data_IF_880933596399
#
_entry.id   IF_880933596399
#
_cell.length_a   1.000
_cell.length_b   1.000
_cell.length_c   1.000
_cell.angle_alpha   90.00
_cell.angle_beta   90.00
_cell.angle_gamma   90.00
#
_symmetry.space_group_name_H-M   'P 1'
#
loop_
_entity.id
_entity.type
_entity.pdbx_description
1 polymer ?
#
# COMPACT_ATOMS: atom_id res chain seq x y z
N UNK A 1 58.84 44.08 33.72
CA UNK A 1 57.36 43.55 34.03
C UNK A 1 56.73 42.89 33.10
N UNK A 2 56.56 43.46 31.82
CA UNK A 2 56.34 43.12 30.35
C UNK A 2 57.12 41.28 30.17
N UNK A 3 57.78 40.94 30.13
CA UNK A 3 58.79 40.38 29.63
C UNK A 3 58.43 38.89 30.15
N UNK A 4 58.42 39.10 31.56
CA UNK A 4 57.93 37.73 32.62
C UNK A 4 56.72 37.11 32.50
N UNK A 5 55.74 38.68 31.57
CA UNK A 5 54.04 38.00 31.78
C UNK A 5 54.04 37.21 30.55
N UNK A 6 54.64 37.69 29.43
CA UNK A 6 54.59 36.91 28.41
C UNK A 6 55.40 35.35 28.23
N UNK A 7 56.60 34.92 29.15
CA UNK A 7 56.98 33.46 29.38
C UNK A 7 55.56 32.77 30.27
N UNK A 8 55.16 33.75 31.22
CA UNK A 8 54.42 32.90 32.05
C UNK A 8 53.09 32.62 31.39
N UNK A 9 52.22 33.09 30.17
CA UNK A 9 51.44 33.37 29.43
C UNK A 9 51.86 31.90 28.27
N UNK A 10 53.18 31.95 27.90
CA UNK A 10 53.11 30.92 26.70
C UNK A 10 53.23 29.94 27.33
N UNK A 11 53.88 29.98 28.59
CA UNK A 11 53.99 28.35 29.69
C UNK A 11 52.68 27.76 29.94
N UNK A 12 51.75 28.36 30.18
CA UNK A 12 50.32 28.46 30.46
C UNK A 12 49.94 27.31 28.79
N UNK A 13 49.80 28.31 28.05
CA UNK A 13 49.27 28.11 26.89
C UNK A 13 50.12 26.24 26.48
N UNK A 14 51.22 26.89 26.83
CA UNK A 14 52.04 24.96 26.37
C UNK A 14 51.08 24.39 27.31
N UNK A 15 51.13 24.21 28.40
CA UNK A 15 50.61 22.88 29.81
C UNK A 15 49.28 22.97 28.88
N UNK A 16 48.25 23.87 28.30
CA UNK A 16 46.97 23.64 28.05
C UNK A 16 46.58 22.28 26.69
N UNK A 17 47.88 22.31 25.84
CA UNK A 17 48.04 21.51 24.89
C UNK A 17 48.51 19.97 25.00
N UNK A 18 48.39 19.98 26.72
CA UNK A 18 49.07 18.54 26.91
C UNK A 18 47.89 17.97 27.35
N UNK A 19 46.95 18.35 27.65
CA UNK A 19 45.29 18.34 28.32
C UNK A 19 45.15 17.83 26.71
N UNK A 20 45.44 17.03 26.58
CA UNK A 20 44.74 15.84 25.13
C UNK A 20 44.02 15.42 25.92
N UNK A 21 42.72 15.24 26.81
CA UNK A 21 41.43 14.38 27.37
C UNK A 21 41.79 12.88 26.14
N UNK A 22 42.27 11.59 26.40
CA UNK A 22 42.40 10.61 25.71
C UNK A 22 40.68 10.68 25.75
N UNK A 23 39.68 10.75 25.04
CA UNK A 23 38.28 10.20 24.98
C UNK A 23 38.38 9.02 24.53
N UNK A 24 39.17 7.91 25.44
CA UNK A 24 38.86 6.26 25.34
C UNK A 24 37.14 6.61 25.15
N UNK A 25 35.84 6.89 24.33
CA UNK A 25 35.06 6.68 23.98
C UNK A 25 34.55 4.92 23.92
N UNK A 26 34.70 4.44 24.88
CA UNK A 26 34.22 2.94 24.79
C UNK A 26 32.86 3.16 23.85
N UNK A 27 33.46 2.04 22.62
CA UNK A 27 32.67 2.31 21.41
C UNK A 27 31.47 1.53 21.93
N UNK A 28 30.42 2.16 21.64
CA UNK A 28 28.89 1.82 22.20
C UNK A 28 28.62 0.10 21.29
N UNK A 29 29.41 -0.08 20.03
CA UNK A 29 29.37 -1.49 19.56
C UNK A 29 30.39 -2.11 19.22
N UNK A 30 30.29 -3.46 19.50
CA UNK A 30 31.03 -4.25 19.27
C UNK A 30 31.96 -4.53 17.76
N UNK A 31 31.20 -4.00 17.01
CA UNK A 31 31.51 -4.47 15.39
C UNK A 31 31.47 -2.95 14.74
N UNK A 32 31.94 -2.57 13.79
CA UNK A 32 32.22 -1.25 12.92
C UNK A 32 30.81 -1.04 12.19
N UNK A 33 30.43 -0.22 11.87
CA UNK A 33 29.44 -0.01 10.97
C UNK A 33 29.11 -0.41 9.51
N UNK A 34 30.40 -0.55 9.03
CA UNK A 34 30.70 -1.72 7.93
C UNK A 34 30.36 -3.33 7.85
N UNK A 35 30.70 -3.76 9.46
CA UNK A 35 30.68 -4.76 9.38
C UNK A 35 29.07 -5.57 9.51
N UNK A 36 28.15 -4.60 10.90
CA UNK A 36 27.21 -4.50 11.09
C UNK A 36 26.32 -4.79 9.64
N UNK A 37 26.21 -3.69 8.53
CA UNK A 37 25.90 -3.89 7.30
C UNK A 37 26.01 -5.11 6.59
N UNK A 38 27.19 -5.05 6.44
CA UNK A 38 27.11 -6.92 5.69
C UNK A 38 26.50 -7.88 6.35
N UNK A 39 26.45 -7.91 7.63
CA UNK A 39 25.72 -9.16 8.05
C UNK A 39 24.19 -8.87 7.90
N UNK A 40 23.62 -7.61 8.20
CA UNK A 40 22.08 -7.50 7.77
C UNK A 40 22.26 -8.15 6.32
N UNK A 41 23.11 -7.54 5.44
CA UNK A 41 22.92 -8.04 3.52
C UNK A 41 22.74 -9.54 3.39
N UNK A 42 23.89 -9.91 4.21
CA UNK A 42 23.80 -12.04 4.40
C UNK A 42 22.50 -11.97 4.86
N UNK A 43 22.22 -11.75 6.22
CA UNK A 43 20.82 -12.03 6.56
C UNK A 43 19.56 -12.03 5.69
N UNK A 44 19.18 -10.16 5.39
CA UNK A 44 18.24 -10.64 4.20
C UNK A 44 18.78 -11.38 3.09
N UNK A 45 19.60 -11.63 2.24
CA UNK A 45 19.73 -12.37 1.31
C UNK A 45 19.53 -14.08 1.31
N UNK A 46 19.97 -14.62 3.15
CA UNK A 46 19.71 -15.60 3.06
C UNK A 46 17.58 -15.91 3.49
N UNK A 47 17.11 -14.59 4.09
CA UNK A 47 16.04 -14.45 4.68
C UNK A 47 14.82 -14.57 3.65
N UNK A 48 15.07 -13.90 2.34
CA UNK A 48 14.02 -13.68 1.44
C UNK A 48 13.71 -14.88 0.96
N UNK A 49 15.04 -16.15 0.84
CA UNK A 49 14.43 -17.03 -0.64
C UNK A 49 14.11 -18.23 0.18
N UNK A 50 13.84 -17.94 1.84
CA UNK A 50 14.01 -19.54 2.68
C UNK A 50 12.31 -19.56 2.80
N UNK A 51 11.26 -18.91 2.59
CA UNK A 51 9.15 -19.22 2.45
C UNK A 51 9.62 -20.39 1.51
N UNK A 52 9.16 -21.31 1.39
CA UNK A 52 8.62 -22.48 0.49
C UNK A 52 7.81 -21.98 -0.55
N UNK A 53 6.95 -21.21 -0.11
CA UNK A 53 5.83 -20.68 -0.73
C UNK A 53 5.84 -19.40 -1.01
N UNK A 54 7.01 -18.23 -0.67
CA UNK A 54 7.02 -17.15 -0.66
C UNK A 54 6.45 -16.38 0.39
N UNK A 55 6.43 -15.33 0.24
CA UNK A 55 5.85 -14.24 1.23
C UNK A 55 4.30 -13.52 0.27
N UNK A 56 3.61 -13.56 1.03
CA UNK A 56 2.69 -12.34 0.89
C UNK A 56 3.43 -10.72 1.56
N UNK A 57 3.11 -9.91 0.39
CA UNK A 57 3.51 -8.86 0.55
C UNK A 57 1.92 -7.85 0.58
N UNK A 58 1.74 -7.21 2.02
CA UNK A 58 0.95 -6.18 2.67
C UNK A 58 1.26 -5.12 2.00
N UNK A 59 0.85 -4.31 0.56
CA UNK A 59 0.84 -3.08 -0.01
C UNK A 59 0.01 -2.17 0.06
N UNK A 60 0.58 -1.11 0.71
CA UNK A 60 -0.49 0.12 0.63
C UNK A 60 0.25 1.30 0.38
N UNK A 61 0.06 1.50 -1.10
CA UNK A 61 0.39 2.93 -1.81
C UNK A 61 -0.36 4.04 -0.80
N UNK A 62 -0.10 5.26 -1.61
CA UNK A 62 -0.88 6.48 -1.08
C UNK A 62 0.18 7.30 0.14
N UNK A 63 1.03 6.85 0.02
CA UNK A 63 2.04 7.51 0.99
C UNK A 63 1.98 7.28 2.81
N UNK A 64 2.50 8.02 3.37
CA UNK A 64 2.41 7.97 4.97
C UNK A 64 0.80 8.01 5.11
N UNK A 65 -0.55 8.32 3.89
CA UNK A 65 -2.23 8.46 4.58
C UNK A 65 -2.84 6.94 4.04
N UNK A 66 -1.92 6.06 3.01
CA UNK A 66 -2.22 5.13 2.70
C UNK A 66 -3.60 5.19 1.93
N UNK A 67 -3.26 6.38 1.42
CA UNK A 67 -4.86 7.26 0.59
C UNK A 67 -5.89 6.00 -0.30
N UNK A 68 -4.94 5.26 -0.77
CA UNK A 68 -5.06 4.47 -2.17
C UNK A 68 -5.63 2.59 -1.36
N UNK A 69 -5.70 2.45 -0.14
CA UNK A 69 -5.91 1.51 0.97
C UNK A 69 -4.92 0.49 0.97
N UNK A 70 -4.90 -0.75 0.59
CA UNK A 70 -4.14 -2.08 0.88
C UNK A 70 -4.54 -3.20 -0.42
N UNK A 71 -3.44 -3.72 -0.55
CA UNK A 71 -3.19 -5.01 -1.64
C UNK A 71 -2.31 -5.81 -1.17
N UNK A 72 -3.26 -7.42 -1.12
CA UNK A 72 -2.29 -8.55 -0.86
C UNK A 72 -1.65 -8.90 -2.51
N UNK A 73 -0.32 -8.76 -2.22
CA UNK A 73 0.77 -9.28 -3.36
C UNK A 73 1.37 -10.39 -2.86
N UNK A 74 1.99 -11.52 -3.50
CA UNK A 74 2.69 -12.33 -3.47
C UNK A 74 4.29 -12.31 -4.18
N UNK A 75 5.20 -12.49 -3.31
CA UNK A 75 6.20 -12.36 -3.93
C UNK A 75 7.28 -13.29 -3.63
N UNK A 76 7.68 -13.87 -4.32
CA UNK A 76 8.94 -15.54 -4.14
C UNK A 76 10.31 -15.16 -4.73
N UNK A 77 11.63 -14.98 -3.93
CA UNK A 77 12.89 -14.36 -4.26
C UNK A 77 13.36 -16.05 -4.59
N UNK A 78 14.83 -16.47 -5.96
CA UNK A 78 15.38 -16.83 -5.93
C UNK A 78 16.72 -16.74 -5.90
N UNK A 79 17.76 -17.61 -5.77
CA UNK A 79 18.95 -17.27 -5.20
C UNK A 79 20.16 -16.77 -6.49
N UNK A 80 19.14 -16.77 -8.01
CA UNK A 80 19.84 -15.88 -9.00
C UNK A 80 19.61 -14.89 -9.17
N UNK A 81 18.72 -13.62 -8.13
CA UNK A 81 18.49 -12.60 -8.39
C UNK A 81 16.86 -12.12 -9.01
N UNK A 82 16.14 -12.97 -8.67
CA UNK A 82 14.52 -12.92 -9.30
C UNK A 82 13.36 -12.73 -8.30
N UNK A 83 12.55 -11.80 -8.21
CA UNK A 83 11.44 -11.57 -7.33
C UNK A 83 10.57 -11.88 -8.13
N UNK A 84 9.60 -12.78 -8.38
CA UNK A 84 7.99 -13.27 -9.17
C UNK A 84 6.88 -12.95 -8.69
N UNK A 85 6.44 -11.92 -8.79
CA UNK A 85 5.22 -11.17 -8.34
C UNK A 85 4.06 -12.05 -8.69
N UNK A 86 2.71 -11.62 -8.02
CA UNK A 86 1.08 -12.06 -8.23
C UNK A 86 1.02 -10.78 -7.39
N UNK A 87 -0.50 -11.00 -7.75
CA UNK A 87 -1.45 -9.68 -7.28
C UNK A 87 -2.86 -10.55 -6.96
N UNK A 88 -3.68 -9.67 -6.24
CA UNK A 88 -5.11 -9.92 -5.87
C UNK A 88 -5.87 -8.85 -7.33
N UNK A 89 -4.87 -7.80 -7.89
CA UNK A 89 -5.63 -6.92 -8.98
C UNK A 89 -5.86 -7.79 -10.37
N UNK A 90 -4.82 -9.20 -10.13
CA UNK A 90 -4.59 -9.40 -11.49
C UNK A 90 -6.26 -10.27 -11.94
N UNK A 91 -6.63 -10.40 -13.05
CA UNK A 91 -7.76 -11.11 -13.68
C UNK A 91 -8.04 -12.64 -13.03
N UNK A 92 -6.63 -13.46 -13.33
CA UNK A 92 -6.26 -14.15 -12.86
C UNK A 92 -5.26 -14.04 -11.82
N UNK A 93 -5.11 -14.91 -10.60
CA UNK A 93 -4.07 -14.60 -9.76
C UNK A 93 -3.20 -16.05 -9.59
N UNK A 94 -3.00 -16.61 -11.01
CA UNK A 94 -1.65 -17.28 -11.68
C UNK A 94 -1.14 -17.12 -12.21
N UNK A 95 -1.65 -15.57 -13.18
CA UNK A 95 -0.53 -14.44 -13.82
C UNK A 95 0.67 -13.99 -13.11
N UNK A 96 1.63 -14.12 -12.99
CA UNK A 96 2.92 -13.94 -12.44
C UNK A 96 4.10 -13.26 -13.32
N UNK A 97 4.85 -12.27 -12.58
CA UNK A 97 5.40 -11.63 -13.47
C UNK A 97 6.66 -11.35 -13.10
N UNK A 98 8.09 -11.19 -13.67
CA UNK A 98 9.28 -11.21 -12.60
C UNK A 98 9.97 -9.78 -12.59
N UNK A 99 10.59 -9.74 -11.57
CA UNK A 99 11.86 -8.08 -11.52
C UNK A 99 13.26 -8.60 -11.02
N UNK A 100 14.17 -8.47 -11.58
CA UNK A 100 15.19 -8.46 -10.70
C UNK A 100 14.91 -7.50 -9.31
N UNK A 101 15.58 -8.12 -8.51
CA UNK A 101 16.22 -7.76 -6.74
C UNK A 101 17.41 -6.66 -6.79
N UNK A 102 17.50 -6.50 -5.79
CA UNK A 102 18.60 -5.87 -5.35
C UNK A 102 18.99 -5.53 -3.88
N UNK A 103 19.69 -5.98 -3.19
CA UNK A 103 20.25 -5.78 -1.23
C UNK A 103 21.34 -4.66 -1.91
N UNK A 104 21.12 -3.71 -1.46
CA UNK A 104 22.14 -2.46 -1.02
C UNK A 104 22.11 -2.27 0.04
N UNK A 105 23.10 -1.22 0.35
CA UNK A 105 24.24 -0.62 1.61
C UNK A 105 23.90 0.84 1.48
N UNK A 106 22.67 1.28 1.13
CA UNK A 106 22.43 2.66 1.47
C UNK A 106 22.18 3.60 2.68
N UNK A 107 21.04 3.85 3.22
CA UNK A 107 20.09 4.57 4.23
C UNK A 107 19.95 3.47 5.08
N UNK A 108 20.57 2.23 5.25
CA UNK A 108 20.61 0.82 5.82
C UNK A 108 20.92 0.07 4.70
N UNK A 109 20.17 -1.34 5.06
CA UNK A 109 20.36 -2.15 4.10
C UNK A 109 19.31 -2.10 2.94
N UNK A 110 18.58 -1.98 1.89
CA UNK A 110 17.70 -1.76 1.14
C UNK A 110 17.54 -2.62 0.76
N UNK A 111 16.07 -3.02 0.23
CA UNK A 111 15.57 -3.97 -0.82
C UNK A 111 14.88 -3.23 -2.31
N UNK A 112 15.54 -3.38 -3.50
CA UNK A 112 15.15 -2.53 -4.29
C UNK A 112 14.38 -3.69 -5.79
N UNK A 113 13.66 -3.36 -6.14
CA UNK A 113 13.33 -4.02 -7.86
C UNK A 113 13.72 -2.83 -8.86
N UNK A 114 14.51 -3.65 -9.48
CA UNK A 114 15.11 -2.69 -10.31
C UNK A 114 15.05 -3.21 -12.06
N UNK A 115 14.13 -3.85 -12.69
CA UNK A 115 13.04 -3.90 -13.62
C UNK A 115 11.37 -4.16 -13.57
N UNK A 116 11.54 -2.92 -14.51
CA UNK A 116 9.70 -2.96 -14.54
C UNK A 116 9.30 -4.18 -14.89
N UNK A 117 7.89 -4.20 -14.18
CA UNK A 117 6.49 -5.58 -14.43
C UNK A 117 5.46 -4.63 -13.45
N UNK A 118 4.64 -4.98 -14.40
CA UNK A 118 3.31 -4.52 -14.63
C UNK A 118 2.63 -4.67 -13.40
N UNK A 119 2.53 -5.62 -12.75
CA UNK A 119 1.84 -6.18 -11.38
C UNK A 119 2.72 -5.26 -10.28
N UNK A 120 3.38 -5.48 -10.00
CA UNK A 120 4.14 -4.73 -8.81
C UNK A 120 4.70 -3.07 -9.18
N UNK A 121 5.23 -2.83 -10.14
CA UNK A 121 5.20 -1.57 -10.45
C UNK A 121 4.26 -0.43 -11.12
N UNK A 122 2.89 -1.39 -10.99
CA UNK A 122 1.72 -0.75 -11.50
C UNK A 122 1.34 0.74 -10.17
N UNK A 123 1.87 0.45 -9.11
CA UNK A 123 1.66 1.45 -7.65
C UNK A 123 2.12 2.72 -7.82
N UNK A 124 3.01 2.19 -8.72
CA UNK A 124 4.75 3.51 -8.83
C UNK A 124 4.58 3.83 -10.39
N UNK A 125 3.83 3.47 -11.16
CA UNK A 125 3.73 3.65 -12.60
C UNK A 125 3.20 5.34 -12.42
N UNK A 126 3.99 6.24 -13.46
CA UNK A 126 3.23 7.82 -13.26
C UNK A 126 2.51 7.88 -14.58
N UNK A 127 2.38 6.68 -15.42
CA UNK A 127 1.13 6.89 -16.65
C UNK A 127 0.21 6.31 -16.27
N UNK A 128 -0.45 6.31 -15.42
CA UNK A 128 -1.70 5.80 -15.30
C UNK A 128 -2.20 7.06 -14.53
N UNK A 129 -3.41 7.49 -15.32
CA UNK A 129 -4.45 8.93 -15.26
C UNK A 129 -5.15 9.26 -14.32
N UNK A 130 -4.72 7.65 -13.15
CA UNK A 130 -5.25 7.93 -12.13
C UNK A 130 -4.26 7.92 -11.00
N UNK A 131 -4.97 8.44 -9.32
CA UNK A 131 -3.94 8.65 -8.17
C UNK A 131 -3.37 9.91 -7.51
N UNK A 132 -2.37 10.13 -7.56
CA UNK A 132 -1.76 11.28 -6.62
C UNK A 132 -1.57 12.72 -7.53
N UNK A 133 -2.03 12.50 -9.19
CA UNK A 133 -2.03 13.47 -10.11
C UNK A 133 -1.14 12.99 -10.86
N UNK A 134 -1.03 13.63 -12.27
CA UNK A 134 -0.51 13.62 -13.38
C UNK A 134 1.36 13.33 -12.84
N UNK A 135 1.96 11.95 -13.42
CA UNK A 135 2.86 11.86 -13.17
C UNK A 135 3.57 11.27 -11.40
N UNK A 136 2.67 10.99 -11.02
CA UNK A 136 3.00 10.41 -9.95
C UNK A 136 2.05 9.16 -9.44
N UNK A 137 1.58 8.56 -10.39
CA UNK A 137 1.05 7.12 -9.85
C UNK A 137 0.09 7.27 -8.61
N UNK A 138 0.35 6.01 -7.96
CA UNK A 138 -0.66 5.84 -6.78
C UNK A 138 0.29 5.99 -5.77
N UNK A 139 1.79 7.02 -5.85
CA UNK A 139 2.73 6.98 -4.50
C UNK A 139 3.11 5.78 -3.90
N UNK A 140 3.32 4.66 -4.80
CA UNK A 140 3.84 3.45 -4.68
C UNK A 140 5.15 3.70 -4.46
N UNK A 141 5.65 2.96 -3.81
CA UNK A 141 7.56 2.76 -3.47
C UNK A 141 7.93 1.48 -4.35
N UNK A 142 9.00 1.09 -4.88
CA UNK A 142 9.09 0.22 -5.10
C UNK A 142 11.41 -0.22 -4.59
N UNK A 143 11.82 0.52 -3.89
CA UNK A 143 12.87 0.50 -2.98
C UNK A 143 12.29 0.69 -1.47
N UNK A 144 12.89 -0.27 -0.85
CA UNK A 144 12.78 -0.57 0.60
C UNK A 144 14.11 -0.46 2.00
N UNK A 145 13.27 0.72 2.88
CA UNK A 145 14.46 0.03 3.98
C UNK A 145 13.68 -0.97 4.53
N UNK A 146 14.79 -2.12 4.94
CA UNK A 146 14.68 -3.11 5.80
C UNK A 146 14.57 -2.54 7.04
N UNK A 147 13.85 -2.72 7.76
CA UNK A 147 13.70 -1.82 9.13
C UNK A 147 14.02 -3.32 10.10
N UNK A 148 13.43 -4.53 9.89
CA UNK A 148 13.33 -5.72 10.41
C UNK A 148 13.30 -6.81 10.13
N UNK A 149 13.39 -7.91 9.96
CA UNK A 149 13.44 -9.26 10.00
C UNK A 149 13.95 -10.63 10.64
N UNK A 150 12.32 -11.70 10.14
CA UNK A 150 12.45 -12.94 10.93
C UNK A 150 12.19 -13.67 9.97
N UNK A 151 11.89 -14.94 10.17
CA UNK A 151 11.52 -16.26 9.21
C UNK A 151 10.32 -16.09 8.79
N UNK A 152 9.81 -15.93 9.68
CA UNK A 152 7.35 -15.49 9.96
C UNK A 152 7.19 -14.01 9.08
N UNK A 153 8.03 -12.97 9.13
CA UNK A 153 8.05 -11.25 9.27
C UNK A 153 8.93 -10.61 8.57
N UNK A 154 8.94 -9.90 7.32
CA UNK A 154 9.67 -8.47 7.09
C UNK A 154 9.43 -7.45 7.43
N UNK A 155 9.84 -6.34 8.08
CA UNK A 155 9.19 -5.10 7.86
C UNK A 155 9.94 -3.96 6.68
N UNK A 156 9.17 -3.08 6.61
CA UNK A 156 10.26 -2.44 5.27
C UNK A 156 9.48 -1.20 5.39
N UNK A 157 10.50 -0.05 4.93
CA UNK A 157 9.99 1.17 4.83
C UNK A 157 10.15 1.96 3.77
N UNK A 158 9.27 1.88 2.21
CA UNK A 158 9.44 2.82 1.41
C UNK A 158 10.13 4.15 1.47
N UNK A 159 10.84 3.81 0.66
CA UNK A 159 12.23 5.01 0.74
C UNK A 159 11.51 6.74 0.09
N UNK A 160 10.72 6.42 -1.09
CA UNK A 160 10.34 8.10 -1.35
C UNK A 160 9.28 7.97 -0.15
N UNK A 161 8.07 7.69 -0.64
CA UNK A 161 6.80 8.17 0.16
C UNK A 161 6.54 7.26 1.81
N UNK A 162 7.53 6.53 2.39
CA UNK A 162 7.58 6.05 3.96
C UNK A 162 6.57 5.27 3.97
N UNK A 163 5.56 5.01 3.37
CA UNK A 163 4.31 3.37 3.96
C UNK A 163 5.64 2.29 4.24
N UNK A 164 5.01 1.58 5.06
CA UNK A 164 5.30 0.71 6.28
C UNK A 164 4.75 -0.49 5.30
N UNK A 165 5.74 -1.57 4.91
CA UNK A 165 4.99 -3.04 4.02
C UNK A 165 5.65 -3.85 4.82
N UNK A 166 4.81 -4.82 4.92
CA UNK A 166 5.23 -6.21 5.77
C UNK A 166 4.91 -7.34 4.84
N UNK A 167 5.42 -8.00 4.89
CA UNK A 167 5.92 -9.69 4.00
C UNK A 167 5.53 -10.05 5.64
N UNK A 168 5.02 -11.10 5.47
CA UNK A 168 5.15 -12.90 5.71
C UNK A 168 4.64 -13.65 5.31
N UNK A 169 5.49 -15.02 5.61
CA UNK A 169 6.09 -15.78 5.23
C UNK A 169 4.79 -16.86 4.72
N UNK A 170 4.91 -17.11 3.31
CA UNK A 170 2.99 -18.02 3.10
C UNK A 170 3.29 -19.78 3.83
N UNK A 171 2.10 -20.24 4.13
CA UNK A 171 2.08 -21.07 5.25
C UNK A 171 0.93 -22.41 3.59
N UNK A 172 0.98 -21.66 2.53
CA UNK A 172 0.30 -22.37 1.46
C UNK A 172 0.40 -21.71 0.31
N UNK A 173 0.08 -22.25 -1.14
CA UNK A 173 1.24 -21.59 -1.87
C UNK A 173 -0.08 -20.20 -2.39
N UNK A 174 0.82 -19.62 -3.06
CA UNK A 174 0.66 -18.38 -3.68
C UNK A 174 -0.63 -17.99 -3.98
N UNK A 175 -1.15 -18.77 -4.92
CA UNK A 175 -2.12 -18.70 -5.60
C UNK A 175 -3.61 -19.00 -4.84
N UNK A 176 -3.22 -19.72 -3.95
CA UNK A 176 -4.31 -20.34 -3.11
C UNK A 176 -4.74 -19.06 -2.06
N UNK A 177 -3.66 -18.53 -1.17
CA UNK A 177 -3.99 -17.22 -0.21
C UNK A 177 -4.49 -15.91 -1.33
N UNK A 178 -4.02 -15.95 -2.75
CA UNK A 178 -4.67 -15.11 -3.41
C UNK A 178 -6.19 -14.90 -3.62
N UNK A 179 -6.34 -16.35 -4.01
CA UNK A 179 -7.65 -16.88 -4.30
C UNK A 179 -8.86 -16.27 -3.67
N UNK A 180 -8.37 -16.78 -1.88
CA UNK A 180 -9.03 -16.50 -0.92
C UNK A 180 -9.03 -14.86 -0.92
N UNK A 181 -8.32 -14.38 -0.75
CA UNK A 181 -8.36 -12.58 -0.91
C UNK A 181 -8.73 -12.18 -1.97
N UNK A 182 -8.89 -12.68 -2.68
CA UNK A 182 -9.40 -11.72 -4.12
C UNK A 182 -11.07 -12.33 -4.03
N UNK A 183 -11.28 -13.65 -3.91
CA UNK A 183 -12.54 -13.53 -3.09
C UNK A 183 -13.41 -12.51 -2.44
N UNK A 184 -12.85 -12.43 -1.23
CA UNK A 184 -13.63 -11.07 -0.10
C UNK A 184 -13.20 -9.89 -0.48
N UNK A 185 -12.21 -9.53 -1.17
CA UNK A 185 -12.00 -8.58 -2.00
C UNK A 185 -13.10 -7.99 -3.31
N UNK A 186 -13.32 -9.32 -3.70
CA UNK A 186 -14.81 -9.08 -4.73
C UNK A 186 -16.19 -9.03 -3.83
N UNK A 187 -15.86 -9.72 -3.10
CA UNK A 187 -17.44 -9.46 -1.87
C UNK A 187 -17.99 -8.11 -1.28
N UNK A 188 -16.97 -7.54 -1.92
CA UNK A 188 -17.10 -5.58 -1.02
C UNK A 188 -17.20 -5.19 -2.61
N UNK A 189 -15.75 -5.10 -3.84
CA UNK A 189 -15.46 -4.48 -4.34
C UNK A 189 -16.82 -4.43 -5.45
N UNK A 190 -17.96 -5.30 -6.09
CA UNK A 190 -18.76 -5.49 -6.44
C UNK A 190 -19.79 -4.81 -6.42
N UNK A 191 -19.96 -4.33 -4.88
CA UNK A 191 -21.10 -3.43 -4.53
C UNK A 191 -20.66 -2.45 -5.34
N UNK A 192 -21.82 -1.84 -6.12
CA UNK A 192 -21.78 -0.56 -6.79
C UNK A 192 -22.52 0.72 -6.03
N UNK A 193 -22.18 1.70 -5.97
CA UNK A 193 -22.52 2.76 -5.77
C UNK A 193 -22.21 3.34 -4.30
N UNK A 194 -21.37 2.78 -3.85
CA UNK A 194 -21.04 2.93 -2.52
C UNK A 194 -20.47 4.24 -2.12
N UNK A 195 -20.94 4.78 -1.56
CA UNK A 195 -20.62 6.71 -1.49
C UNK A 195 -20.02 7.19 0.38
N UNK A 196 -20.02 6.03 1.04
CA UNK A 196 -19.60 6.34 2.39
C UNK A 196 -20.13 4.88 3.28
N UNK A 197 -19.59 5.05 4.73
CA UNK A 197 -20.30 4.59 5.62
C UNK A 197 -21.25 5.14 6.87
N UNK A 198 -21.96 4.35 7.54
CA UNK A 198 -22.69 5.39 8.62
C UNK A 198 -23.15 3.97 9.21
N UNK A 199 -23.04 4.32 10.65
CA UNK A 199 -23.52 3.81 11.70
C UNK A 199 -22.83 3.99 13.13
N UNK A 200 -22.68 3.46 13.71
CA UNK A 200 -21.61 3.29 15.49
C UNK A 200 -20.21 3.15 14.65
N UNK A 201 -19.49 4.02 15.89
CA UNK A 201 -17.92 3.53 16.01
C UNK A 201 -17.88 3.51 17.52
N UNK A 202 -16.82 2.33 18.13
CA UNK A 202 -17.08 2.52 19.56
C UNK A 202 -17.96 2.92 20.85
N UNK A 203 -19.11 2.34 20.07
CA UNK A 203 -20.67 2.68 20.74
C UNK A 203 -21.23 4.12 20.63
N UNK A 204 -20.59 5.22 19.67
CA UNK A 204 -21.12 6.34 19.23
C UNK A 204 -21.51 6.44 18.31
N UNK A 205 -22.17 7.54 17.36
CA UNK A 205 -22.79 7.44 16.00
C UNK A 205 -21.35 8.27 15.25
N UNK A 206 -21.48 7.51 14.18
CA UNK A 206 -20.12 8.11 13.10
C UNK A 206 -20.76 7.73 11.84
N UNK A 207 -20.18 8.35 11.05
CA UNK A 207 -20.40 8.49 9.35
C UNK A 207 -18.70 8.35 8.81
N UNK A 208 -18.91 7.52 7.48
CA UNK A 208 -17.46 7.82 6.98
C UNK A 208 -17.38 8.60 5.21
N UNK A 209 -16.63 9.48 4.90
CA UNK A 209 -16.16 9.64 3.56
C UNK A 209 -15.90 8.67 2.46
N UNK A 210 -16.20 8.09 2.10
CA UNK A 210 -15.30 7.44 0.70
C UNK A 210 -14.24 7.95 0.17
N UNK A 211 -12.84 8.01 0.39
CA UNK A 211 -12.02 8.54 -0.38
C UNK A 211 -11.87 7.54 -1.73
N UNK A 212 -11.41 5.93 -0.92
CA UNK A 212 -11.26 4.50 -2.30
C UNK A 212 -12.01 3.85 -1.83
N UNK A 213 -11.86 2.44 -2.96
CA UNK A 213 -12.65 1.35 -2.14
C UNK A 213 -12.47 0.94 -1.26
N UNK A 214 -11.30 1.20 -0.67
CA UNK A 214 -10.21 0.58 0.68
C UNK A 214 -9.91 1.93 1.37
N UNK A 215 -10.02 2.78 1.59
CA UNK A 215 -10.15 3.98 2.54
C UNK A 215 -10.81 4.55 2.52
N UNK A 216 -11.19 4.81 4.13
CA UNK A 216 -12.30 6.42 3.91
C UNK A 216 -12.10 7.12 5.23
N UNK A 217 -12.86 8.83 5.21
CA UNK A 217 -12.31 9.46 6.38
C UNK A 217 -13.31 8.75 7.23
N UNK A 218 -13.29 8.62 8.20
CA UNK A 218 -14.14 8.21 9.55
C UNK A 218 -13.96 9.45 10.15
N UNK A 219 -15.72 10.14 10.23
CA UNK A 219 -15.74 11.18 11.42
C UNK A 219 -16.50 10.93 12.28
N UNK A 220 -16.89 11.27 13.90
CA UNK A 220 -17.27 11.56 14.90
C UNK A 220 -17.24 12.54 15.57
N UNK A 221 -18.47 12.91 15.74
CA UNK A 221 -18.39 14.71 16.56
C UNK A 221 -17.72 15.53 15.67
N UNK A 222 -16.66 16.17 16.13
CA UNK A 222 -15.52 16.75 15.32
C UNK A 222 -14.19 16.20 15.08
N UNK A 223 -13.94 15.22 15.76
CA UNK A 223 -13.00 14.56 14.87
C UNK A 223 -12.99 13.67 13.75
N UNK A 224 -11.89 13.57 13.16
CA UNK A 224 -11.52 12.74 12.04
C UNK A 224 -10.54 12.27 12.22
N UNK A 225 -10.45 10.86 11.77
CA UNK A 225 -9.93 10.22 11.56
C UNK A 225 -9.55 9.35 9.79
N UNK A 226 -8.44 9.07 9.02
CA UNK A 226 -8.43 8.22 7.75
C UNK A 226 -8.22 6.52 8.40
N UNK A 227 -8.99 5.85 7.71
CA UNK A 227 -8.25 3.98 8.10
C UNK A 227 -8.45 3.63 6.99
N UNK A 228 -7.70 3.16 6.26
CA UNK A 228 -7.56 2.17 5.53
C UNK A 228 -6.90 1.02 5.42
N UNK A 229 -7.56 -0.10 4.70
CA UNK A 229 -7.96 -1.80 4.86
C UNK A 229 -7.33 -2.41 3.52
N UNK A 230 -7.12 -4.04 3.94
CA UNK A 230 -7.12 -4.40 2.55
C UNK A 230 -7.67 -5.97 2.71
N UNK A 231 -8.05 -6.60 1.83
CA UNK A 231 -8.18 -8.07 1.96
C UNK A 231 -7.63 -8.87 2.08
N UNK A 232 -7.70 -10.06 3.14
CA UNK A 232 -6.33 -11.11 3.34
C UNK A 232 -7.45 -12.82 3.18
N UNK A 233 -6.07 -13.46 3.12
CA UNK A 233 -7.18 -15.02 3.11
C UNK A 233 -8.22 -15.21 4.69
N UNK A 234 -7.87 -14.38 5.30
CA UNK A 234 -8.51 -14.30 6.49
C UNK A 234 -10.15 -13.63 7.31
N UNK A 235 -9.57 -12.08 6.10
CA UNK A 235 -10.49 -11.14 6.40
C UNK A 235 -9.74 -10.06 6.39
N UNK A 236 -10.63 -8.91 6.52
CA UNK A 236 -9.98 -7.44 6.52
C UNK A 236 -8.69 -7.07 7.50
N UNK A 237 -8.00 -6.46 7.17
CA UNK A 237 -6.89 -5.96 8.27
C UNK A 237 -6.41 -4.64 7.76
N UNK A 238 -6.30 -3.69 8.88
CA UNK A 238 -6.35 -2.62 8.88
C UNK A 238 -4.87 -2.14 8.49
N UNK A 239 -4.25 -0.99 7.79
CA UNK A 239 -3.07 -0.89 7.93
C UNK A 239 -1.93 0.11 9.71
N UNK A 240 -3.18 0.46 10.15
CA UNK A 240 -2.80 0.43 11.55
C UNK A 240 -4.15 0.79 12.56
N UNK A 241 -3.95 0.63 13.42
CA UNK A 241 -5.80 0.70 14.48
C UNK A 241 -5.90 2.19 14.31
N UNK A 242 -7.72 1.67 14.20
CA UNK A 242 -8.38 3.24 14.19
C UNK A 242 -8.36 3.86 15.39
N UNK A 243 -7.42 5.29 15.93
CA UNK A 243 -7.79 5.84 17.04
C UNK A 243 -8.49 7.09 16.59
N UNK A 244 -9.86 7.15 17.22
CA UNK A 244 -10.82 8.20 16.99
C UNK A 244 -11.66 8.99 18.62
N UNK A 245 -10.86 10.06 19.08
CA UNK A 245 -11.97 10.29 20.37
C UNK A 245 -11.54 9.48 21.64
N UNK A 246 -9.90 9.26 21.86
CA UNK A 246 -9.35 8.66 22.43
C UNK A 246 -9.64 7.06 22.35
N UNK A 247 -10.98 6.47 21.35
CA UNK A 247 -11.50 5.09 21.22
C UNK A 247 -10.11 4.10 20.26
N UNK A 248 -9.63 3.02 20.68
CA UNK A 248 -9.08 2.26 19.81
C UNK A 248 -9.75 1.03 18.99
N UNK A 249 -9.44 0.69 17.94
CA UNK A 249 -9.97 -0.31 17.33
C UNK A 249 -9.15 -1.19 16.44
N UNK A 250 -8.75 -2.10 16.69
CA UNK A 250 -7.37 -2.80 16.23
C UNK A 250 -7.44 -3.97 15.09
N UNK A 251 -8.95 -4.36 15.37
CA UNK A 251 -9.58 -5.14 14.09
C UNK A 251 -10.74 -4.48 13.89
N UNK A 252 -11.12 -4.56 12.17
CA UNK A 252 -12.16 -4.32 11.89
C UNK A 252 -12.66 -5.53 10.69
N UNK A 253 -13.59 -5.95 11.15
CA UNK A 253 -14.16 -7.46 9.92
C UNK A 253 -15.43 -6.97 8.90
N UNK A 254 -15.35 -6.54 7.54
CA UNK A 254 -16.23 -7.47 7.00
C UNK A 254 -17.07 -8.42 7.32
N UNK A 255 -18.45 -7.86 7.38
CA UNK A 255 -19.64 -8.61 7.58
C UNK A 255 -20.59 -8.68 5.97
N UNK A 256 -20.32 -9.13 5.08
CA UNK A 256 -21.16 -9.91 3.85
C UNK A 256 -22.87 -9.86 3.78
N UNK A 257 -22.56 -10.09 4.72
CA UNK A 257 -24.31 -10.27 5.11
C UNK A 257 -25.21 -9.21 5.38
N UNK A 258 -24.59 -8.05 6.25
CA UNK A 258 -25.04 -6.95 6.92
C UNK A 258 -24.54 -5.92 6.20
N UNK A 259 -23.70 -5.85 4.68
CA UNK A 259 -22.77 -5.11 4.40
C UNK A 259 -22.51 -4.15 5.09
N UNK A 260 -21.17 -4.11 6.24
CA UNK A 260 -20.95 -3.56 7.25
C UNK A 260 -19.42 -3.79 7.92
N UNK A 261 -18.50 -3.35 8.30
CA UNK A 261 -17.66 -2.91 8.97
C UNK A 261 -17.96 -3.28 10.36
N UNK A 262 -17.54 -4.47 11.02
CA UNK A 262 -18.03 -4.82 12.44
C UNK A 262 -16.95 -5.10 13.19
N UNK A 263 -17.14 -5.13 14.52
CA UNK A 263 -16.51 -5.94 15.37
C UNK A 263 -16.50 -7.21 16.38
N UNK A 264 -16.48 -7.71 16.99
CA UNK A 264 -16.57 -8.81 17.65
C UNK A 264 -17.66 -8.68 19.03
N UNK A 265 -17.56 -7.50 19.29
CA UNK A 265 -18.17 -7.16 20.67
C UNK A 265 -19.67 -5.84 20.34
N UNK A 266 -19.34 -5.67 19.25
CA UNK A 266 -20.59 -5.12 18.62
C UNK A 266 -21.01 -3.69 18.45
N UNK A 267 -19.45 -3.02 19.58
CA UNK A 267 -19.62 -1.47 19.61
C UNK A 267 -19.75 -0.93 18.17
N UNK A 268 -18.86 -1.28 16.84
CA UNK A 268 -18.49 -0.95 15.74
C UNK A 268 -19.41 -1.65 14.94
N UNK A 269 -20.35 -0.71 14.11
CA UNK A 269 -20.62 -1.49 13.00
C UNK A 269 -21.21 -0.23 12.07
N UNK A 270 -20.36 -0.35 11.02
CA UNK A 270 -20.22 0.86 9.74
C UNK A 270 -21.31 0.14 8.67
N UNK A 271 -22.32 0.72 8.46
CA UNK A 271 -22.47 -0.27 7.25
C UNK A 271 -22.81 0.64 5.67
N UNK A 272 -22.67 0.07 4.71
CA UNK A 272 -22.45 0.95 3.60
C UNK A 272 -23.46 1.75 3.47
N UNK A 273 -22.96 2.94 2.85
CA UNK A 273 -23.81 3.94 2.25
C UNK A 273 -24.01 3.98 0.57
N UNK A 274 -25.16 4.36 0.25
CA UNK A 274 -25.29 4.15 -1.36
C UNK A 274 -25.94 5.67 -2.05
N UNK A 275 -24.77 5.69 -2.88
CA UNK A 275 -25.48 7.02 -3.62
C UNK A 275 -26.82 6.81 -4.48
N UNK A 276 -27.86 7.65 -3.91
CA UNK A 276 -29.01 7.65 -5.23
C UNK A 276 -29.04 7.60 -6.15
N UNK A 277 -28.12 8.15 -6.77
CA UNK A 277 -27.67 8.56 -8.37
C UNK A 277 -26.47 7.69 -9.00
N UNK A 278 -26.08 6.50 -7.85
CA UNK A 278 -24.90 5.61 -8.67
C UNK A 278 -25.95 4.66 -9.06
N UNK A 279 -25.36 4.58 -10.97
CA UNK A 279 -25.70 3.77 -11.71
C UNK A 279 -24.89 2.42 -11.60
N UNK A 280 -25.29 1.08 -11.53
CA UNK A 280 -25.21 -0.36 -11.04
C UNK A 280 -24.46 -0.11 -12.74
N UNK A 281 -23.26 -1.31 -13.01
CA UNK A 281 -23.09 -1.67 -13.77
C UNK A 281 -24.16 -2.40 -15.07
N UNK A 282 -24.84 -3.48 -14.06
CA UNK A 282 -26.46 -3.98 -14.59
C UNK A 282 -27.15 -3.14 -15.60
N UNK A 283 -27.57 -1.86 -14.83
CA UNK A 283 -28.35 -0.48 -15.50
C UNK A 283 -27.78 -0.22 -16.33
N UNK A 284 -26.59 0.16 -16.63
CA UNK A 284 -25.62 0.75 -17.46
C UNK A 284 -25.11 -0.12 -18.72
N UNK A 285 -25.80 -1.32 -19.01
CA UNK A 285 -26.00 -2.26 -20.25
C UNK A 285 -26.93 -2.72 -20.70
N UNK A 286 -27.24 -2.39 -22.18
CA UNK A 286 -28.28 -1.98 -22.88
C UNK A 286 -28.25 -1.18 -24.08
N UNK A 287 -29.17 -1.39 -24.87
CA UNK A 287 -29.09 -0.16 -25.87
C UNK A 287 -29.67 1.24 -25.79
N UNK A 288 -29.59 2.37 -26.00
CA UNK A 288 -30.02 3.56 -25.68
C UNK A 288 -30.03 4.33 -27.00
N UNK A 289 -30.85 5.31 -26.91
CA UNK A 289 -30.72 6.46 -28.32
C UNK A 289 -30.91 7.67 -27.52
N UNK A 290 -29.17 8.30 -27.61
CA UNK A 290 -28.73 9.62 -27.04
C UNK A 290 -28.89 10.33 -28.20
N UNK A 291 -29.91 11.73 -27.30
CA UNK A 291 -30.73 12.51 -27.77
C UNK A 291 -29.57 14.11 -27.89
N UNK A 292 -29.28 14.92 -28.78
CA UNK A 292 -28.42 16.13 -29.32
C UNK A 292 -28.91 17.02 -29.86
N UNK A 293 -28.86 18.38 -29.60
CA UNK A 293 -29.33 19.42 -29.98
C UNK A 293 -30.77 19.41 -29.92
N UNK A 294 -31.36 20.00 -30.97
CA UNK A 294 -32.70 20.31 -30.89
C UNK A 294 -33.62 18.90 -31.94
N UNK A 295 -33.09 17.81 -32.46
CA UNK A 295 -33.91 17.04 -32.81
C UNK A 295 -32.55 15.54 -33.34
N UNK A 296 -31.53 15.72 -32.91
CA UNK A 296 -30.35 14.40 -33.55
C UNK A 296 -30.35 13.70 -32.54
N UNK A 297 -30.78 12.36 -33.02
CA UNK A 297 -30.35 11.44 -32.59
C UNK A 297 -29.30 10.11 -32.70
N UNK A 298 -28.69 9.37 -31.86
CA UNK A 298 -28.03 8.52 -31.96
C UNK A 298 -28.33 6.86 -31.30
N UNK A 299 -27.99 6.06 -31.83
CA UNK A 299 -27.76 4.71 -31.01
C UNK A 299 -26.28 4.38 -30.30
N UNK A 300 -26.78 4.56 -29.16
CA UNK A 300 -25.68 3.73 -28.75
C UNK A 300 -25.73 2.56 -27.61
N UNK A 301 -24.69 1.52 -28.11
CA UNK A 301 -25.04 0.21 -27.21
C UNK A 301 -23.81 0.37 -26.43
N UNK A 302 -24.28 0.16 -24.71
CA UNK A 302 -23.22 -0.01 -24.04
C UNK A 302 -23.18 -1.38 -23.44
N UNK A 303 -21.60 -2.16 -24.23
CA UNK A 303 -21.60 -3.53 -23.39
C UNK A 303 -20.58 -3.87 -22.56
N UNK A 304 -20.37 -5.04 -22.00
CA UNK A 304 -18.88 -5.34 -21.25
C UNK A 304 -18.18 -5.95 -22.20
N UNK A 305 -16.51 -4.94 -22.08
CA UNK A 305 -15.60 -5.75 -22.74
C UNK A 305 -14.88 -6.32 -21.30
N UNK A 306 -14.24 -7.59 -21.85
CA UNK A 306 -12.54 -7.73 -21.24
C UNK A 306 -10.97 -6.97 -21.66
N UNK A 307 -11.14 -6.73 -20.90
CA UNK A 307 -9.86 -6.33 -21.33
C UNK A 307 -8.76 -6.80 -19.92
N UNK A 308 -7.57 -7.34 -20.80
CA UNK A 308 -7.07 -8.30 -19.96
C UNK A 308 -5.73 -7.95 -18.63
N UNK A 309 -6.24 -6.37 -18.07
CA UNK A 309 -5.26 -5.55 -16.88
C UNK A 309 -5.88 -5.33 -16.09
N UNK A 310 -7.29 -4.65 -15.72
CA UNK A 310 -7.39 -3.69 -14.66
C UNK A 310 -8.96 -4.33 -14.28
N UNK A 311 -8.87 -4.38 -12.61
CA UNK A 311 -10.21 -4.46 -12.05
C UNK A 311 -11.54 -4.13 -12.29
N UNK A 312 -11.08 -2.84 -12.91
CA UNK A 312 -12.24 -1.45 -13.22
C UNK A 312 -12.58 -2.39 -14.69
N UNK A 313 -13.77 -3.11 -14.90
CA UNK A 313 -14.65 -3.46 -16.10
C UNK A 313 -14.42 -1.91 -16.98
N UNK A 314 -14.29 -2.00 -17.85
CA UNK A 314 -14.68 -0.93 -18.87
C UNK A 314 -15.73 -1.18 -19.49
N UNK A 315 -17.02 0.01 -19.53
CA UNK A 315 -17.91 0.22 -20.02
C UNK A 315 -17.29 0.52 -21.66
N UNK A 316 -17.18 0.03 -22.88
CA UNK A 316 -17.28 0.69 -24.44
C UNK A 316 -18.61 1.38 -24.99
N UNK A 317 -18.27 2.36 -25.11
CA UNK A 317 -19.66 3.09 -25.97
C UNK A 317 -19.55 2.58 -27.76
N UNK A 318 -20.44 2.12 -28.09
CA UNK A 318 -20.38 1.69 -29.25
C UNK A 318 -21.13 2.65 -29.83
N UNK A 319 -20.95 3.88 -30.80
CA UNK A 319 -21.76 4.32 -31.75
C UNK A 319 -21.65 4.24 -32.89
N UNK A 320 -22.65 4.01 -33.76
CA UNK A 320 -23.00 3.15 -34.91
C UNK A 320 -23.42 5.38 -35.67
N UNK A 321 -22.70 5.95 -36.14
CA UNK A 321 -22.92 6.87 -36.97
C UNK A 321 -22.76 6.01 -38.43
N UNK A 322 -24.07 6.35 -38.98
CA UNK A 322 -24.17 5.73 -40.62
C UNK A 322 -23.96 7.80 -40.95
N UNK A 323 -22.60 7.52 -41.33
CA UNK A 323 -22.36 8.89 -42.31
C UNK A 323 -23.36 8.48 -43.44
N UNK A 324 -24.50 8.83 -43.66
CA UNK A 324 -25.30 8.97 -44.82
C UNK A 324 -24.19 10.47 -45.20
N UNK A 325 -22.94 9.85 -46.61
CA UNK A 325 -22.96 11.00 -47.93
C UNK A 325 -24.06 11.73 -48.28
N UNK A 326 -24.24 13.31 -48.17
CA UNK A 326 -25.36 13.94 -48.71
C UNK A 326 -24.08 14.37 -50.14
#
# INVERSE_FOLDING_TARGET
MKKSLYTITLFIWAACLLSSCKNEVEDYFDKTASERMEQEIVKYRELLIKPQHGWVMEYYPGGMDQTFGGYALTVSFTANGYAVFRSVLEDDVNNSVSSFYALNKDMGATLNFDTYNEIFHYFSNPDIGDGGGEGKGLLGDYEFILDSGTESEIIMTGKKHKSTIRMHALQEPATEYLRKAKARMNSYLIIPAVSGLKGTFAGEPAEAEFITSQSYILTQGEESTTFSFMFTDKGTKLYAPIELNGKKIENLSWDEQKRAFTTPDGQTNLALVYDPKGLREDQLLGNYVFHYGNDKQIDVSIKKTKQRRHYYGRLTFHCKTQLQRT
#
